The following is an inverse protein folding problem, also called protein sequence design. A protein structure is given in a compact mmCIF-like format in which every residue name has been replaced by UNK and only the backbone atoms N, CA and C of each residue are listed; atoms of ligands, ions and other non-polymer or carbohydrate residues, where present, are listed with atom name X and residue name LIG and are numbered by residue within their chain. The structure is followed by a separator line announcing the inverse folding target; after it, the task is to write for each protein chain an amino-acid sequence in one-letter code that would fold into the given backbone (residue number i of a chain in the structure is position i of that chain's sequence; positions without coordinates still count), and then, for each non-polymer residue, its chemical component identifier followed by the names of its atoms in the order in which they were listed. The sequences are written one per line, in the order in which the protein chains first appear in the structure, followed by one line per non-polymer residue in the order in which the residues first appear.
data_IF_965801215617
#
_entry.id   IF_965801215617
#
_cell.length_a   1.000
_cell.length_b   1.000
_cell.length_c   1.000
_cell.angle_alpha   90.00
_cell.angle_beta   90.00
_cell.angle_gamma   90.00
#
_symmetry.space_group_name_H-M   'P 1'
#
loop_
_entity.id
_entity.type
_entity.pdbx_description
1 polymer ?
#
# COMPACT_ATOMS: atom_id res chain seq x y z
N UNK A 1 -4.63 -48.09 37.57
CA UNK A 1 -4.20 -47.95 36.39
C UNK A 1 -4.64 -47.11 35.59
N UNK A 2 -5.49 -46.43 35.92
CA UNK A 2 -6.10 -45.22 35.25
C UNK A 2 -6.21 -43.79 35.39
N UNK A 3 -5.75 -43.52 36.89
CA UNK A 3 -5.13 -42.09 37.23
C UNK A 3 -4.21 -41.91 36.59
N UNK A 4 -2.87 -42.18 35.69
CA UNK A 4 -1.67 -42.02 34.95
C UNK A 4 -2.07 -41.15 33.23
N UNK A 5 -3.08 -42.12 32.74
CA UNK A 5 -3.40 -41.43 31.72
C UNK A 5 -4.15 -40.14 31.54
N UNK A 6 -4.87 -39.85 32.39
CA UNK A 6 -5.60 -38.20 32.57
C UNK A 6 -4.58 -37.30 33.03
N UNK A 7 -2.91 -37.35 33.51
CA UNK A 7 -2.32 -36.26 33.54
C UNK A 7 -1.71 -36.65 32.15
N UNK A 8 -1.55 -36.87 31.73
CA UNK A 8 -0.71 -37.17 30.40
C UNK A 8 -0.96 -36.09 29.15
N UNK A 9 -2.91 -36.63 29.44
CA UNK A 9 -3.66 -35.92 28.17
C UNK A 9 -3.84 -34.55 28.81
N UNK A 10 -4.09 -34.17 29.77
CA UNK A 10 -4.17 -32.87 30.90
C UNK A 10 -2.69 -32.13 30.18
N UNK A 11 -1.57 -32.53 30.55
CA UNK A 11 -0.43 -32.04 30.61
C UNK A 11 -0.07 -32.15 28.70
N UNK A 12 -0.65 -32.56 28.09
CA UNK A 12 -0.55 -32.55 26.31
C UNK A 12 -1.58 -31.38 25.83
N UNK A 13 -2.57 -31.18 26.42
CA UNK A 13 -3.46 -30.12 25.91
C UNK A 13 -3.51 -28.76 27.00
N UNK A 14 -2.63 -28.81 28.21
CA UNK A 14 -1.99 -27.63 28.42
C UNK A 14 -0.61 -27.15 27.33
N UNK A 15 0.45 -28.19 27.27
CA UNK A 15 1.43 -27.60 26.24
C UNK A 15 1.23 -26.73 24.97
N UNK A 16 -0.30 -27.98 24.64
CA UNK A 16 -1.01 -27.23 23.16
C UNK A 16 -1.88 -25.62 23.38
N UNK A 17 -2.17 -25.54 24.50
CA UNK A 17 -2.77 -24.30 24.83
C UNK A 17 -1.45 -22.78 24.85
N UNK A 18 -0.13 -23.67 25.45
CA UNK A 18 0.71 -22.97 25.68
C UNK A 18 1.68 -22.34 24.20
N UNK A 19 1.12 -23.02 23.36
CA UNK A 19 1.92 -22.86 21.84
C UNK A 19 0.68 -21.80 20.74
N UNK A 20 -0.51 -21.58 21.72
CA UNK A 20 -1.24 -20.26 20.51
C UNK A 20 -1.06 -19.08 21.67
N UNK A 21 -0.19 -18.98 22.48
CA UNK A 21 0.30 -17.60 22.73
C UNK A 21 1.43 -17.14 22.14
N UNK A 22 1.45 -17.63 21.10
CA UNK A 22 2.57 -16.84 20.21
C UNK A 22 2.17 -15.60 19.69
N UNK A 23 3.13 -14.68 20.55
CA UNK A 23 3.31 -13.05 19.74
C UNK A 23 2.28 -12.72 19.18
N UNK A 24 0.99 -12.08 19.46
CA UNK A 24 0.18 -11.05 18.73
C UNK A 24 1.04 -10.11 18.90
N UNK A 25 1.74 -9.98 17.80
CA UNK A 25 2.03 -8.46 17.13
C UNK A 25 0.60 -7.78 16.88
N UNK A 26 0.70 -6.92 17.34
CA UNK A 26 -0.39 -6.02 16.59
C UNK A 26 -0.71 -5.65 15.29
N UNK A 27 -1.40 -6.52 14.58
CA UNK A 27 -1.96 -6.22 13.23
C UNK A 27 -2.11 -4.32 12.70
N UNK A 28 -1.77 -3.65 13.73
CA UNK A 28 -2.06 -2.24 12.89
C UNK A 28 -0.67 -1.52 13.23
N UNK A 29 0.06 -2.00 13.73
CA UNK A 29 1.78 -1.15 14.44
C UNK A 29 2.76 -2.13 13.33
N UNK A 30 3.75 -1.50 12.57
CA UNK A 30 4.87 -2.08 11.41
C UNK A 30 6.10 -1.60 12.64
N UNK A 31 6.88 -2.22 12.34
CA UNK A 31 8.30 -1.83 13.54
C UNK A 31 8.94 -1.66 12.03
N UNK A 32 9.72 0.02 12.16
CA UNK A 32 10.82 0.14 11.73
C UNK A 32 12.01 -0.82 10.96
N UNK A 33 11.89 -1.04 9.59
CA UNK A 33 13.32 -2.03 9.00
C UNK A 33 14.03 -1.07 9.03
N UNK A 34 15.49 -2.14 8.88
CA UNK A 34 16.31 -1.86 8.50
C UNK A 34 16.88 -1.06 7.52
N UNK A 35 17.26 0.21 7.55
CA UNK A 35 17.72 0.63 5.93
C UNK A 35 18.77 -0.05 5.38
N UNK A 36 18.39 0.09 3.74
CA UNK A 36 18.91 -0.65 2.90
C UNK A 36 20.84 -0.39 3.12
N UNK A 37 21.40 -1.16 2.83
CA UNK A 37 22.83 -1.19 2.57
C UNK A 37 23.71 0.36 2.29
N UNK A 38 22.64 0.42 1.15
CA UNK A 38 23.11 1.73 -0.11
C UNK A 38 23.04 3.05 0.80
N UNK A 39 22.06 2.81 2.17
CA UNK A 39 21.92 4.20 2.98
C UNK A 39 23.41 3.84 3.78
N UNK A 40 24.17 3.16 4.45
CA UNK A 40 24.92 3.32 5.19
C UNK A 40 26.28 3.68 4.69
N UNK A 41 26.67 3.67 3.26
CA UNK A 41 27.05 4.61 2.94
C UNK A 41 27.06 6.14 1.73
N UNK A 42 26.27 7.02 2.28
CA UNK A 42 26.25 8.31 2.44
C UNK A 42 25.75 8.62 0.76
N UNK A 43 24.94 7.71 -0.06
CA UNK A 43 24.60 7.70 -1.21
C UNK A 43 23.54 8.43 -1.51
N UNK A 44 22.54 8.35 -0.28
CA UNK A 44 21.20 9.03 -0.64
C UNK A 44 21.41 10.27 -0.04
N UNK A 45 21.21 11.32 -0.68
CA UNK A 45 21.02 12.75 0.10
C UNK A 45 19.70 12.78 -0.11
N UNK A 46 19.12 11.98 1.50
CA UNK A 46 17.94 12.86 2.52
C UNK A 46 18.21 13.53 3.43
N UNK A 47 17.98 14.99 2.36
CA UNK A 47 18.19 16.74 3.15
C UNK A 47 16.70 16.32 3.71
N UNK A 48 15.99 16.21 4.55
CA UNK A 48 15.27 16.54 5.17
C UNK A 48 14.97 17.11 6.66
N UNK A 49 15.52 18.39 6.76
CA UNK A 49 15.20 19.07 8.11
C UNK A 49 14.87 18.51 9.33
N UNK A 50 15.40 18.85 10.53
CA UNK A 50 15.03 18.15 11.75
C UNK A 50 13.59 18.81 12.20
N UNK A 51 12.58 18.10 11.49
CA UNK A 51 11.41 18.66 11.93
C UNK A 51 10.54 17.73 12.13
N UNK A 52 9.73 17.10 13.55
CA UNK A 52 9.06 16.62 13.98
C UNK A 52 8.32 15.32 12.74
N UNK A 53 8.76 14.21 13.13
CA UNK A 53 7.76 12.88 11.96
C UNK A 53 6.88 12.79 12.41
N UNK A 54 6.30 14.06 13.63
CA UNK A 54 4.80 13.92 13.51
C UNK A 54 3.59 14.07 12.15
N UNK A 55 4.39 14.50 11.16
CA UNK A 55 3.90 14.54 9.88
C UNK A 55 5.01 14.00 8.63
N UNK A 56 4.24 12.90 8.29
CA UNK A 56 5.12 12.99 6.58
C UNK A 56 4.92 14.30 5.62
N UNK A 57 5.89 14.33 4.87
CA UNK A 57 6.09 15.11 3.95
C UNK A 57 4.81 15.32 3.35
N UNK A 58 3.64 16.10 3.03
CA UNK A 58 3.03 16.96 2.08
C UNK A 58 1.36 15.87 3.11
N UNK A 59 1.71 15.86 4.59
CA UNK A 59 0.90 15.85 5.63
C UNK A 59 0.15 14.25 5.40
N UNK A 60 0.93 13.50 5.21
CA UNK A 60 0.75 11.94 5.01
C UNK A 60 1.10 10.57 3.41
N UNK A 61 0.17 9.72 3.97
CA UNK A 61 0.78 8.73 2.77
C UNK A 61 -0.39 8.85 1.93
N UNK A 62 -0.19 9.10 0.53
CA UNK A 62 -1.33 8.81 -0.32
C UNK A 62 -1.59 7.27 -0.84
N UNK A 63 -3.03 7.16 -0.65
CA UNK A 63 -3.78 5.81 -0.44
C UNK A 63 -4.85 6.27 -1.85
N UNK A 64 -4.77 5.22 -2.55
CA UNK A 64 -5.61 4.54 -3.38
C UNK A 64 -6.45 3.40 -2.96
N UNK A 65 -8.20 2.84 -2.85
CA UNK A 65 -8.59 1.44 -2.33
C UNK A 65 -10.14 0.97 -2.97
N UNK A 66 -9.92 0.08 -3.32
CA UNK A 66 -11.40 -0.72 -3.73
C UNK A 66 -12.22 -1.22 -2.69
N UNK A 67 -11.36 -1.17 -1.69
CA UNK A 67 -12.28 -1.72 -0.14
C UNK A 67 -13.13 -0.87 0.49
N UNK A 68 -13.92 -1.57 0.70
CA UNK A 68 -15.64 -0.84 1.52
C UNK A 68 -15.10 0.13 2.30
N UNK A 69 -15.64 1.21 3.07
CA UNK A 69 -15.63 1.82 4.38
C UNK A 69 -16.06 0.95 5.55
N UNK A 70 -15.36 0.96 6.47
CA UNK A 70 -16.32 0.40 7.32
C UNK A 70 -17.62 0.79 8.41
N UNK A 71 -17.98 0.02 8.61
CA UNK A 71 -19.47 0.68 9.37
C UNK A 71 -19.25 1.34 10.60
N UNK A 72 -20.15 2.52 10.81
CA UNK A 72 -19.86 2.67 12.65
C UNK A 72 -19.44 1.48 13.46
N UNK A 73 -19.66 0.35 13.59
CA UNK A 73 -19.75 -0.81 14.49
C UNK A 73 -18.12 -1.24 14.32
N UNK A 74 -17.22 -1.42 13.45
CA UNK A 74 -16.25 -1.81 13.17
C UNK A 74 -15.27 -0.90 13.45
N UNK A 75 -13.98 -1.58 14.11
CA UNK A 75 -12.75 -1.08 14.05
C UNK A 75 -12.10 -0.45 12.77
N UNK A 76 -10.96 0.43 12.18
CA UNK A 76 -10.55 0.17 11.12
C UNK A 76 -10.79 1.68 10.20
N UNK A 77 -10.36 1.77 9.14
CA UNK A 77 -10.64 2.77 8.33
C UNK A 77 -11.28 2.51 6.79
N UNK A 78 -11.09 1.29 6.47
CA UNK A 78 -11.44 -0.04 5.55
C UNK A 78 -11.96 -1.45 6.21
N UNK A 79 -12.82 -1.76 5.40
CA UNK A 79 -13.27 -3.45 6.10
C UNK A 79 -12.55 -4.56 4.89
N UNK A 80 -12.94 -5.51 5.05
CA UNK A 80 -12.52 -6.65 4.23
C UNK A 80 -13.06 -6.64 2.88
N UNK A 81 -14.21 -5.76 2.49
CA UNK A 81 -15.00 -5.71 1.63
C UNK A 81 -14.67 -5.03 0.89
N UNK A 82 -15.66 -5.63 -0.54
CA UNK A 82 -15.20 -4.80 -1.60
C UNK A 82 -16.04 -3.24 -2.36
N UNK A 83 -15.60 -2.41 -2.67
CA UNK A 83 -16.00 -1.53 -3.49
C UNK A 83 -15.70 -2.21 -5.20
N UNK A 84 -17.07 -1.14 -5.65
CA UNK A 84 -16.96 -0.83 -7.36
C UNK A 84 -16.11 0.64 -7.59
N UNK A 85 -16.14 1.33 -6.50
CA UNK A 85 -15.51 2.93 -6.27
C UNK A 85 -14.15 2.37 -6.19
N UNK A 86 -13.32 3.33 -6.92
CA UNK A 86 -11.73 2.90 -6.29
C UNK A 86 -11.89 4.78 -5.69
N UNK A 87 -11.28 4.54 -4.33
CA UNK A 87 -12.09 5.99 -3.48
C UNK A 87 -10.11 5.59 -3.24
N UNK A 88 -9.88 7.55 -2.78
CA UNK A 88 -8.58 7.75 -2.66
C UNK A 88 -8.87 8.75 -1.70
N UNK A 89 -7.47 8.95 -1.09
CA UNK A 89 -7.06 10.04 -0.04
C UNK A 89 -5.89 10.12 0.55
N UNK A 90 -5.75 10.50 2.07
CA UNK A 90 -4.55 11.04 2.84
C UNK A 90 -4.69 10.29 3.86
N UNK A 91 -4.10 9.19 4.27
CA UNK A 91 -3.35 8.59 5.97
C UNK A 91 -2.42 9.07 6.24
N UNK A 92 -3.00 9.52 7.65
CA UNK A 92 -1.91 10.65 8.57
C UNK A 92 -1.15 8.93 9.43
N UNK A 93 -0.13 9.31 9.50
CA UNK A 93 0.68 8.75 10.33
C UNK A 93 1.42 8.76 11.53
N UNK A 94 1.89 8.22 12.35
CA UNK A 94 2.74 8.50 13.83
C UNK A 94 3.65 8.08 13.75
N UNK A 95 5.03 8.33 14.25
CA UNK A 95 5.91 7.09 14.25
C UNK A 95 6.66 7.29 15.61
N UNK A 96 6.32 6.52 16.32
CA UNK A 96 7.20 6.25 17.71
C UNK A 96 6.17 7.24 18.50
N UNK A 97 7.46 8.01 19.61
CA UNK A 97 6.74 9.04 20.47
C UNK A 97 7.11 10.34 19.86
N UNK A 98 5.77 11.72 20.05
CA UNK A 98 6.52 12.94 19.81
C UNK A 98 6.91 13.69 19.57
N UNK A 99 8.04 13.17 20.07
CA UNK A 99 9.55 13.91 20.12
C UNK A 99 10.72 13.14 18.97
N UNK A 100 10.24 12.29 18.28
CA UNK A 100 10.79 11.70 17.54
C UNK A 100 11.31 12.54 16.19
N UNK A 101 12.65 12.49 15.80
CA UNK A 101 12.50 13.83 14.57
C UNK A 101 13.22 13.11 13.45
N UNK A 102 13.33 13.79 12.13
CA UNK A 102 13.51 12.62 11.07
C UNK A 102 15.27 12.37 10.90
N UNK A 103 15.72 13.15 11.36
CA UNK A 103 16.97 13.11 11.84
C UNK A 103 17.10 11.40 12.68
N UNK A 104 16.60 11.11 13.84
CA UNK A 104 16.61 10.45 14.93
C UNK A 104 15.60 9.18 14.36
N UNK A 105 14.74 9.54 13.38
CA UNK A 105 14.28 7.88 12.70
C UNK A 105 15.03 7.38 11.42
N UNK A 106 15.73 8.14 10.74
CA UNK A 106 17.07 7.92 10.12
C UNK A 106 18.12 7.43 10.96
N UNK A 107 18.83 7.91 12.12
CA UNK A 107 19.38 7.17 12.52
C UNK A 107 19.31 5.76 12.94
N UNK A 108 17.99 5.70 13.65
CA UNK A 108 17.09 4.34 14.10
C UNK A 108 17.04 3.48 13.00
N UNK A 109 16.88 3.84 11.60
CA UNK A 109 16.89 2.91 10.71
C UNK A 109 18.26 2.55 10.09
N UNK A 110 19.04 3.37 10.23
CA UNK A 110 20.66 2.97 9.75
C UNK A 110 21.39 2.24 11.05
N UNK A 111 20.96 2.39 12.37
CA UNK A 111 21.39 1.21 13.21
C UNK A 111 21.02 -0.51 13.11
N UNK A 112 22.23 -1.05 12.92
CA UNK A 112 21.83 -2.57 12.89
C UNK A 112 21.37 -3.49 14.33
N UNK A 113 21.34 -2.84 15.38
CA UNK A 113 21.01 -3.50 16.75
C UNK A 113 19.66 -2.40 17.08
N UNK A 114 18.64 -2.67 16.87
CA UNK A 114 16.92 -1.92 17.40
C UNK A 114 17.00 -3.01 18.63
N UNK A 115 17.39 -1.94 19.78
CA UNK A 115 16.89 -2.22 20.92
C UNK A 115 15.72 -1.89 21.28
N UNK A 116 15.21 -0.33 20.39
CA UNK A 116 14.08 0.18 20.98
C UNK A 116 12.96 -0.13 19.76
N UNK A 117 11.74 -0.52 19.66
CA UNK A 117 10.60 -0.75 18.78
C UNK A 117 10.20 0.70 18.81
N UNK A 118 9.79 1.08 17.55
CA UNK A 118 9.70 2.66 17.28
C UNK A 118 8.07 2.12 16.43
N UNK A 119 7.16 2.30 16.66
CA UNK A 119 5.52 1.31 16.09
C UNK A 119 5.20 2.44 15.38
N UNK A 120 5.14 2.35 13.94
CA UNK A 120 4.67 3.14 13.06
C UNK A 120 3.02 3.18 13.29
N UNK A 121 1.80 3.82 12.66
CA UNK A 121 0.59 3.82 13.35
C UNK A 121 -0.30 4.52 12.13
N UNK A 122 -0.89 3.83 11.57
CA UNK A 122 -1.75 4.57 10.94
C UNK A 122 -2.91 5.37 11.80
N UNK A 123 -2.66 6.85 11.69
CA UNK A 123 -3.90 8.11 13.50
C UNK A 123 -5.02 8.32 12.56
N UNK A 124 -5.51 8.25 11.30
CA UNK A 124 -6.28 9.27 10.71
C UNK A 124 -6.38 8.77 8.96
N UNK A 125 -7.27 8.54 8.61
CA UNK A 125 -7.84 8.88 6.82
C UNK A 125 -8.40 9.49 6.50
N UNK A 126 -8.32 10.60 5.72
CA UNK A 126 -8.85 12.07 4.83
C UNK A 126 -9.06 11.34 3.63
N UNK A 127 -10.24 11.01 3.17
CA UNK A 127 -11.11 10.10 1.91
C UNK A 127 -11.18 11.46 1.40
N UNK A 128 -11.23 11.77 0.03
CA UNK A 128 -10.87 12.84 -1.19
C UNK A 128 -12.23 11.93 -1.90
N UNK A 129 -12.65 11.08 -2.03
CA UNK A 129 -13.98 10.39 -2.65
C UNK A 129 -13.22 9.38 -3.56
N UNK A 130 -14.31 9.09 -4.21
CA UNK A 130 -14.19 8.42 -5.35
C UNK A 130 -13.54 8.67 -6.95
N UNK A 131 -12.52 8.03 -7.52
CA UNK A 131 -12.09 8.26 -8.59
C UNK A 131 -13.01 8.70 -10.21
N UNK A 132 -13.72 7.40 -9.92
CA UNK A 132 -14.51 6.70 -11.42
C UNK A 132 -16.12 6.93 -10.38
N UNK A 133 -16.77 8.18 -11.78
CA UNK A 133 -18.08 8.44 -11.76
C UNK A 133 -18.96 7.36 -12.11
N UNK A 134 -18.08 6.25 -12.94
CA UNK A 134 -18.99 5.22 -13.98
C UNK A 134 -18.79 4.10 -13.38
N UNK A 135 -19.06 4.06 -11.89
CA UNK A 135 -19.21 2.74 -11.01
C UNK A 135 -20.48 2.79 -11.35
N UNK A 136 -21.42 2.03 -11.46
CA UNK A 136 -22.69 1.73 -11.97
C UNK A 136 -22.82 1.74 -10.45
N UNK A 137 -23.91 2.30 -9.82
CA UNK A 137 -24.92 1.57 -8.84
C UNK A 137 -23.94 1.45 -7.47
N UNK A 138 -23.08 2.71 -7.17
CA UNK A 138 -23.17 3.38 -5.71
C UNK A 138 -23.99 4.28 -5.96
N UNK A 139 -25.22 4.33 -5.09
CA UNK A 139 -26.35 5.53 -5.14
C UNK A 139 -25.73 6.46 -4.56
N UNK A 140 -23.76 6.93 -3.96
CA UNK A 140 -23.48 7.98 -3.73
C UNK A 140 -22.70 8.63 -4.31
N UNK A 141 -22.13 8.64 -5.31
CA UNK A 141 -21.29 8.98 -5.70
C UNK A 141 -21.99 9.98 -7.21
N UNK A 142 -21.84 11.52 -6.76
CA UNK A 142 -22.47 12.14 -8.01
C UNK A 142 -21.18 12.58 -9.05
N UNK A 143 -21.36 13.08 -10.10
CA UNK A 143 -20.22 13.18 -10.93
C UNK A 143 -19.40 14.48 -10.60
N UNK A 144 -20.09 15.07 -10.20
CA UNK A 144 -19.29 16.42 -9.60
C UNK A 144 -18.67 16.33 -7.69
N UNK A 145 -19.01 15.19 -7.15
CA UNK A 145 -17.82 14.59 -6.18
C UNK A 145 -17.14 14.02 -6.94
N UNK A 146 -17.18 13.08 -7.91
CA UNK A 146 -16.05 12.54 -8.65
C UNK A 146 -15.16 13.20 -9.38
N UNK A 147 -15.52 14.49 -9.44
CA UNK A 147 -14.38 15.59 -10.31
C UNK A 147 -14.10 16.12 -9.11
N UNK A 148 -14.55 16.49 -7.91
CA UNK A 148 -14.06 17.05 -6.87
C UNK A 148 -12.63 16.65 -6.16
N UNK A 149 -12.92 14.41 -5.92
CA UNK A 149 -12.19 13.68 -5.57
C UNK A 149 -10.56 13.65 -6.69
N UNK A 150 -11.52 13.55 -7.74
CA UNK A 150 -9.94 13.57 -8.69
C UNK A 150 -9.27 14.53 -9.02
N UNK A 151 -9.91 16.41 -8.52
CA UNK A 151 -8.64 17.32 -8.19
C UNK A 151 -7.86 17.52 -7.29
N UNK A 152 -8.86 16.92 -6.08
CA UNK A 152 -7.60 17.32 -4.62
C UNK A 152 -6.67 16.22 -4.79
N UNK A 153 -7.01 14.66 -5.19
CA UNK A 153 -6.03 13.49 -5.63
C UNK A 153 -4.73 14.34 -6.70
N UNK A 154 -5.06 15.05 -7.26
CA UNK A 154 -4.10 15.25 -8.75
C UNK A 154 -3.46 16.37 -7.90
N UNK A 155 -4.09 16.96 -7.26
CA UNK A 155 -3.30 18.43 -6.75
C UNK A 155 -2.45 17.62 -5.42
N UNK A 156 -2.84 16.76 -4.78
CA UNK A 156 -2.06 16.48 -3.46
C UNK A 156 -0.61 15.56 -4.24
N UNK A 157 -1.17 14.41 -5.37
CA UNK A 157 0.29 14.67 -6.22
C UNK A 157 1.39 15.19 -6.56
N UNK A 158 0.46 16.30 -7.29
CA UNK A 158 1.51 17.46 -7.92
C UNK A 158 2.47 17.71 -6.96
N UNK A 159 1.81 18.31 -5.82
CA UNK A 159 2.37 19.24 -4.50
C UNK A 159 3.65 18.96 -4.08
N UNK A 160 3.89 17.05 -4.25
CA UNK A 160 4.64 16.36 -3.88
C UNK A 160 6.12 16.25 -4.97
N UNK A 161 5.19 16.31 -6.36
CA UNK A 161 6.13 16.30 -7.50
C UNK A 161 7.03 17.39 -7.59
N UNK A 162 6.14 18.52 -7.26
CA UNK A 162 6.96 20.27 -7.30
C UNK A 162 7.90 20.26 -6.37
N UNK A 163 7.83 19.66 -5.67
CA UNK A 163 8.89 19.25 -4.14
C UNK A 163 10.03 18.84 -4.79
N UNK A 164 9.97 17.87 -5.67
CA UNK A 164 10.58 16.76 -6.03
C UNK A 164 12.00 16.68 -7.30
N UNK A 165 12.60 16.64 -7.32
CA UNK A 165 13.34 16.69 -8.33
C UNK A 165 13.26 15.52 -9.50
N UNK A 166 12.66 14.56 -9.09
CA UNK A 166 12.06 13.87 -10.18
C UNK A 166 10.55 14.09 -9.83
N UNK A 167 9.91 13.96 -11.42
CA UNK A 167 8.41 13.86 -11.66
C UNK A 167 8.14 12.03 -11.20
N UNK A 168 8.53 11.46 -10.62
CA UNK A 168 8.13 9.90 -10.54
C UNK A 168 6.85 9.84 -9.45
N UNK A 169 5.90 9.16 -10.20
CA UNK A 169 5.36 8.70 -9.25
C UNK A 169 5.19 6.74 -9.08
N UNK A 170 5.42 6.73 -7.50
CA UNK A 170 5.52 4.92 -7.37
C UNK A 170 4.40 4.65 -6.68
N UNK A 171 4.03 3.17 -7.28
CA UNK A 171 2.47 2.75 -6.63
C UNK A 171 2.68 1.42 -5.96
N UNK A 172 2.75 0.81 -5.11
CA UNK A 172 2.80 -0.21 -4.19
C UNK A 172 1.86 -1.10 -4.08
N UNK A 173 1.48 -2.01 -4.54
CA UNK A 173 0.60 -3.25 -4.60
C UNK A 173 0.77 -4.26 -3.77
N UNK A 174 -0.12 -4.07 -2.72
CA UNK A 174 0.74 -5.39 -1.47
C UNK A 174 0.21 -7.06 -1.70
N UNK A 175 0.53 -7.81 -1.14
CA UNK A 175 0.06 -9.15 -1.44
C UNK A 175 -1.38 -9.50 -0.43
N UNK A 176 -1.07 -10.41 0.12
CA UNK A 176 -2.38 -11.65 0.84
C UNK A 176 -1.95 -11.05 2.15
N UNK A 177 -3.48 -11.27 2.86
CA UNK A 177 -3.66 -11.19 4.30
C UNK A 177 -3.02 -9.96 4.99
N UNK A 178 -3.42 -8.74 4.10
CA UNK A 178 -2.83 -7.84 4.95
C UNK A 178 -4.09 -6.36 5.81
N UNK A 179 -4.28 -5.83 6.38
CA UNK A 179 -5.31 -4.86 7.15
C UNK A 179 -4.89 -3.95 6.37
N UNK A 180 -5.93 -3.04 6.53
CA UNK A 180 -5.68 -1.38 5.59
C UNK A 180 -4.04 -0.88 5.70
N UNK A 181 -3.95 -0.82 7.43
CA UNK A 181 -2.50 -0.11 7.75
C UNK A 181 -1.48 -0.39 7.16
N UNK A 182 -1.37 -1.76 6.99
CA UNK A 182 -0.02 -2.46 6.68
C UNK A 182 0.73 -1.67 4.94
N UNK A 183 -0.11 -1.85 3.98
CA UNK A 183 0.14 -1.06 2.52
C UNK A 183 0.58 0.34 2.89
N UNK A 184 0.00 1.24 3.59
CA UNK A 184 -0.07 2.51 4.24
C UNK A 184 1.45 2.43 4.71
N UNK A 185 1.86 1.75 5.96
CA UNK A 185 3.44 1.85 6.43
C UNK A 185 4.11 0.92 5.60
N UNK A 186 3.93 0.25 4.58
CA UNK A 186 5.05 -0.40 3.99
C UNK A 186 5.54 0.71 3.24
N UNK A 187 4.54 1.76 2.34
CA UNK A 187 4.67 2.56 1.25
C UNK A 187 5.45 3.45 2.36
N UNK A 188 4.89 4.56 2.90
CA UNK A 188 6.05 5.25 3.95
C UNK A 188 7.89 5.07 4.24
N UNK A 189 7.63 3.82 5.08
CA UNK A 189 9.15 3.11 4.68
C UNK A 189 9.87 3.10 3.31
N UNK A 190 9.14 2.93 2.77
CA UNK A 190 9.80 2.77 0.78
C UNK A 190 10.07 4.23 0.24
N UNK A 191 8.96 4.85 0.95
CA UNK A 191 9.07 6.19 0.30
C UNK A 191 10.14 6.94 1.26
N UNK A 192 10.06 6.70 2.42
CA UNK A 192 11.34 6.92 3.44
C UNK A 192 12.76 6.77 2.84
N UNK A 193 12.69 5.63 2.46
CA UNK A 193 14.11 5.09 1.90
C UNK A 193 14.67 5.47 0.58
N UNK A 194 13.35 6.42 -0.37
CA UNK A 194 13.71 6.90 -1.71
C UNK A 194 14.45 8.53 -1.08
N UNK A 195 14.18 9.11 0.02
CA UNK A 195 14.68 10.16 0.26
C UNK A 195 13.17 11.26 0.38
N UNK A 196 11.93 10.83 0.80
CA UNK A 196 10.69 11.28 0.28
C UNK A 196 10.66 11.91 -1.68
N UNK A 197 11.96 11.26 -2.30
CA UNK A 197 11.16 11.79 -3.24
C UNK A 197 10.14 11.28 -4.73
N UNK A 198 9.82 12.10 -5.82
CA UNK A 198 8.73 12.02 -5.99
C UNK A 198 7.28 11.66 -4.94
N UNK A 199 6.17 11.26 -5.36
CA UNK A 199 5.17 11.18 -4.97
C UNK A 199 4.85 9.60 -4.72
N UNK A 200 4.42 8.43 -3.38
CA UNK A 200 4.40 7.55 -3.16
C UNK A 200 2.44 7.45 -2.95
N UNK A 201 1.97 5.77 -3.61
CA UNK A 201 0.74 5.84 -3.28
C UNK A 201 0.74 4.32 -2.64
N UNK A 202 0.41 3.98 -1.92
CA UNK A 202 -0.13 2.86 -1.82
C UNK A 202 -1.95 2.40 -2.18
N UNK A 203 -1.84 1.08 -3.30
CA UNK A 203 -2.50 0.50 -3.90
C UNK A 203 -3.35 -0.32 -2.71
N UNK A 204 -4.65 -0.09 -2.31
CA UNK A 204 -4.72 -1.31 -1.63
C UNK A 204 -6.49 -2.16 -1.43
N UNK A 205 -6.58 -3.21 -1.77
CA UNK A 205 -6.83 -4.52 -2.51
C UNK A 205 -7.80 -5.03 -1.49
N UNK A 206 -9.12 -5.41 -1.28
CA UNK A 206 -9.53 -5.95 -0.54
C UNK A 206 -9.00 -7.77 -0.60
N UNK A 207 -8.24 -7.58 0.32
CA UNK A 207 -7.30 -9.18 0.84
C UNK A 207 -7.84 -9.36 2.45
N UNK A 208 -8.43 -10.49 2.45
CA UNK A 208 -8.91 -11.17 3.79
C UNK A 208 -7.76 -11.34 4.91
N UNK A 209 -7.95 -10.92 6.03
CA UNK A 209 -6.85 -11.21 7.07
C UNK A 209 -6.60 -12.86 7.55
N UNK A 210 -7.02 -13.34 6.87
CA UNK A 210 -7.31 -15.21 7.43
C UNK A 210 -6.50 -15.96 6.26
N UNK A 211 -6.03 -16.75 6.55
CA UNK A 211 -5.59 -17.73 5.69
C UNK A 211 -6.65 -19.06 4.86
N UNK A 212 -7.54 -19.15 5.41
CA UNK A 212 -8.68 -19.71 4.58
C UNK A 212 -9.02 -18.91 3.16
N UNK A 213 -8.96 -17.36 3.31
CA UNK A 213 -9.68 -16.58 2.46
C UNK A 213 -8.80 -16.66 0.79
N UNK A 214 -7.74 -17.16 1.24
CA UNK A 214 -6.97 -17.05 -0.13
C UNK A 214 -7.28 -17.55 -1.52
N UNK A 215 -8.13 -18.37 -2.10
CA UNK A 215 -8.70 -18.61 -2.92
C UNK A 215 -9.24 -17.28 -3.39
N UNK A 216 -10.52 -17.48 -2.95
CA UNK A 216 -11.44 -16.04 -2.84
C UNK A 216 -10.86 -14.81 -2.95
N UNK A 217 -9.88 -14.69 -2.27
CA UNK A 217 -8.93 -13.44 -2.61
C UNK A 217 -7.92 -13.35 -3.80
N UNK A 218 -7.29 -14.53 -4.46
CA UNK A 218 -6.92 -14.55 -5.66
C UNK A 218 -7.61 -14.07 -6.76
N UNK A 219 -9.00 -14.63 -6.51
CA UNK A 219 -10.27 -14.53 -7.35
C UNK A 219 -10.67 -13.21 -7.47
N UNK A 220 -10.46 -12.00 -6.49
CA UNK A 220 -10.77 -10.87 -6.10
C UNK A 220 -9.75 -10.30 -7.14
N UNK A 221 -8.19 -10.82 -7.54
CA UNK A 221 -6.79 -9.63 -7.55
C UNK A 221 -7.57 -9.24 -9.62
N UNK A 222 -8.21 -10.48 -10.34
CA UNK A 222 -8.49 -10.63 -11.53
C UNK A 222 -9.52 -9.42 -12.04
N UNK A 223 -10.91 -9.38 -10.58
CA UNK A 223 -11.87 -8.26 -11.15
C UNK A 223 -11.05 -6.90 -10.53
N UNK A 224 -10.20 -7.06 -10.06
CA UNK A 224 -9.63 -5.24 -8.88
C UNK A 224 -8.55 -4.54 -9.67
N UNK A 225 -7.48 -5.85 -11.10
CA UNK A 225 -6.77 -4.83 -12.10
C UNK A 225 -7.48 -3.88 -12.75
N UNK A 226 -8.83 -4.10 -13.37
CA UNK A 226 -9.19 -2.65 -13.55
C UNK A 226 -9.15 -1.01 -13.02
N UNK A 227 -9.05 -1.78 -11.62
CA UNK A 227 -8.94 0.07 -10.42
C UNK A 227 -7.48 -0.14 -10.45
N UNK A 228 -6.53 -0.43 -10.62
CA UNK A 228 -5.09 -0.36 -10.46
C UNK A 228 -4.81 -0.39 -12.09
N UNK A 229 -5.25 -0.32 -12.89
CA UNK A 229 -5.06 0.06 -14.67
C UNK A 229 -5.99 1.42 -14.40
N UNK A 230 -6.88 1.84 -14.01
CA UNK A 230 -7.71 3.37 -13.89
C UNK A 230 -7.14 4.36 -12.91
N UNK A 231 -6.44 3.57 -11.86
CA UNK A 231 -5.48 4.33 -10.97
C UNK A 231 -4.31 4.86 -11.61
N UNK A 232 -3.73 4.05 -12.81
CA UNK A 232 -2.81 4.83 -13.53
C UNK A 232 -2.92 5.63 -14.52
N UNK A 233 -4.12 5.21 -15.52
CA UNK A 233 -4.26 6.04 -16.55
C UNK A 233 -4.77 7.36 -15.97
N UNK A 234 -5.55 7.90 -14.80
CA UNK A 234 -5.45 8.69 -14.02
C UNK A 234 -4.19 9.36 -13.80
N UNK A 235 -3.00 8.83 -13.16
CA UNK A 235 -2.32 9.41 -12.34
C UNK A 235 -1.13 9.94 -14.20
N UNK A 236 -1.36 9.16 -15.39
CA UNK A 236 -0.96 9.92 -16.65
C UNK A 236 -1.60 10.71 -17.42
N UNK A 237 -3.17 10.84 -16.97
CA UNK A 237 -3.60 12.04 -17.70
C UNK A 237 -3.79 13.08 -16.65
N UNK A 238 -3.72 13.14 -14.92
CA UNK A 238 -4.43 14.02 -14.38
C UNK A 238 -3.21 14.84 -13.54
N UNK A 239 -2.18 14.24 -13.75
CA UNK A 239 -1.19 14.56 -13.14
C UNK A 239 0.14 15.27 -13.75
N UNK A 240 1.13 15.63 -13.08
CA UNK A 240 2.30 16.10 -13.68
C UNK A 240 3.50 14.77 -13.88
N UNK A 241 3.13 13.66 -13.11
CA UNK A 241 4.02 13.06 -13.39
C UNK A 241 4.93 12.27 -14.46
N UNK A 242 5.90 12.27 -14.86
CA UNK A 242 7.10 12.05 -15.86
C UNK A 242 7.14 10.65 -16.40
N UNK A 243 7.48 10.09 -15.07
CA UNK A 243 7.53 7.91 -14.88
C UNK A 243 6.80 7.80 -13.35
N UNK A 244 6.08 6.31 -13.84
CA UNK A 244 5.13 5.64 -13.02
C UNK A 244 5.83 4.39 -12.67
N UNK A 245 6.39 4.19 -11.53
CA UNK A 245 6.90 2.85 -10.98
C UNK A 245 5.95 2.06 -9.96
N UNK A 246 5.73 0.94 -10.51
CA UNK A 246 4.80 -0.36 -9.94
C UNK A 246 5.55 -1.37 -8.76
N UNK A 247 5.16 -1.61 -8.15
CA UNK A 247 6.05 -2.47 -6.81
C UNK A 247 4.96 -3.75 -6.83
N UNK A 248 4.75 -4.54 -6.95
CA UNK A 248 4.00 -5.62 -7.04
C UNK A 248 4.30 -6.76 -5.94
N UNK A 249 3.79 -7.16 -4.51
CA UNK A 249 4.07 -7.87 -3.86
C UNK A 249 3.12 -9.33 -3.56
N UNK A 250 4.08 -10.16 -3.82
CA UNK A 250 2.88 -11.88 -3.59
C UNK A 250 2.15 -11.64 -4.36
N UNK A 251 1.31 -11.50 -3.32
CA UNK A 251 -0.54 -12.40 -4.56
C UNK A 251 -0.92 -11.01 -5.11
N UNK A 252 -0.32 -9.62 -4.96
CA UNK A 252 -0.89 -8.30 -5.51
C UNK A 252 0.20 -8.39 -7.07
N UNK A 253 1.11 -9.26 -7.05
CA UNK A 253 1.81 -9.59 -8.64
C UNK A 253 0.55 -10.20 -9.85
N UNK A 254 0.12 -10.32 -9.41
CA UNK A 254 -1.18 -11.18 -10.35
C UNK A 254 -2.06 -10.11 -10.91
N UNK A 255 -2.82 -9.29 -9.84
CA UNK A 255 -3.07 -7.75 -10.15
C UNK A 255 -2.75 -6.90 -11.28
N UNK A 256 -1.03 -6.91 -10.94
CA UNK A 256 0.13 -6.09 -11.68
C UNK A 256 -0.29 -7.04 -12.82
N UNK A 257 0.22 -8.25 -12.96
CA UNK A 257 0.42 -8.37 -14.35
C UNK A 257 -1.16 -8.01 -15.01
N UNK A 258 -2.39 -8.41 -14.71
CA UNK A 258 -3.64 -8.18 -15.35
C UNK A 258 -3.80 -7.12 -15.76
N UNK A 259 -3.19 -6.03 -14.69
CA UNK A 259 -3.45 -4.93 -15.09
C UNK A 259 -2.52 -4.04 -16.46
N UNK A 260 -1.50 -4.86 -16.24
CA UNK A 260 -0.32 -4.59 -17.58
C UNK A 260 -1.11 -5.58 -18.91
N UNK A 261 -1.72 -6.91 -18.49
CA UNK A 261 -2.32 -7.09 -20.04
C UNK A 261 -3.85 -6.24 -20.45
N UNK A 262 -4.65 -6.29 -19.51
CA UNK A 262 -5.51 -5.13 -20.17
C UNK A 262 -5.00 -3.83 -21.00
N UNK A 263 -4.02 -3.10 -20.24
CA UNK A 263 -3.06 -1.72 -21.17
C UNK A 263 -2.57 -2.42 -21.67
N UNK A 264 -1.91 -3.64 -22.25
CA UNK A 264 -1.50 -4.31 -23.52
C UNK A 264 -3.03 -4.25 -24.42
N UNK A 265 -3.91 -4.93 -24.19
CA UNK A 265 -5.07 -5.29 -24.56
C UNK A 265 -5.77 -3.83 -25.41
N UNK A 266 -6.11 -2.80 -24.53
CA UNK A 266 -6.04 -1.62 -24.62
C UNK A 266 -5.66 -1.08 -26.04
N UNK A 267 -4.06 -0.72 -25.67
CA UNK A 267 -3.44 -0.46 -26.88
C UNK A 267 -3.06 -1.74 -28.02
N UNK A 268 -3.77 -2.01 -28.22
CA UNK A 268 -3.64 -2.74 -29.74
C UNK A 268 -3.67 -2.32 -30.77
N UNK A 269 -3.30 -2.36 -31.47
CA UNK A 269 -3.27 -1.74 -33.04
C UNK A 269 -3.06 0.15 -32.85
N UNK A 270 -2.18 -0.02 -31.41
CA UNK A 270 -1.97 1.79 -31.23
C UNK A 270 -0.43 1.71 -30.45
N UNK A 271 0.22 1.29 -31.05
CA UNK A 271 1.41 0.75 -30.70
C UNK A 271 2.64 2.29 -30.57
N UNK A 272 2.23 2.73 -31.90
CA UNK A 272 2.93 3.29 -32.22
C UNK A 272 2.29 5.55 -31.53
N UNK A 273 1.18 4.99 -30.68
CA UNK A 273 0.60 5.96 -30.63
C UNK A 273 1.21 6.52 -29.10
N UNK A 274 1.85 8.25 -29.29
CA UNK A 274 2.86 8.23 -27.96
C UNK A 274 1.86 8.73 -26.79
N UNK A 275 0.52 9.34 -27.15
CA UNK A 275 -0.39 8.83 -25.91
C UNK A 275 -1.18 7.47 -25.48
N UNK A 276 -0.70 6.61 -25.89
CA UNK A 276 -1.58 5.11 -25.33
C UNK A 276 -1.04 5.01 -23.85
N UNK A 277 -2.02 4.29 -23.41
CA UNK A 277 -2.35 4.21 -22.20
C UNK A 277 -0.87 3.48 -21.63
N UNK A 278 -0.08 3.93 -19.90
CA UNK A 278 0.69 3.48 -19.94
C UNK A 278 2.14 3.98 -20.73
N UNK A 279 2.30 4.74 -21.29
CA UNK A 279 3.35 5.13 -21.92
C UNK A 279 4.21 6.04 -20.77
N UNK A 280 3.92 6.33 -19.74
CA UNK A 280 4.53 6.82 -19.00
C UNK A 280 5.05 5.64 -17.34
N UNK A 281 4.52 4.56 -18.19
CA UNK A 281 5.16 3.50 -17.40
C UNK A 281 6.64 3.02 -17.59
N UNK A 282 7.39 3.13 -16.81
CA UNK A 282 8.87 3.14 -16.92
C UNK A 282 9.41 1.50 -16.10
N UNK A 283 8.90 1.64 -14.98
CA UNK A 283 9.54 -0.14 -14.27
C UNK A 283 7.96 -0.36 -13.12
N UNK A 284 7.90 -1.85 -13.52
CA UNK A 284 7.06 -2.54 -12.94
C UNK A 284 8.19 -3.58 -12.40
N UNK A 285 8.38 -3.84 -11.25
CA UNK A 285 8.79 -4.84 -10.19
C UNK A 285 7.98 -5.61 -9.72
N UNK A 286 8.10 -7.11 -9.46
CA UNK A 286 7.37 -8.19 -8.96
C UNK A 286 8.26 -9.05 -8.36
N UNK A 287 7.81 -8.36 -6.51
CA UNK A 287 8.80 -8.85 -5.50
C UNK A 287 8.11 -10.35 -4.74
N UNK A 288 8.57 -11.19 -4.97
CA UNK A 288 8.16 -12.51 -4.18
C UNK A 288 6.68 -12.79 -4.92
N UNK A 289 7.08 -13.02 -5.84
CA UNK A 289 5.86 -13.04 -7.38
C UNK A 289 5.30 -14.44 -7.10
N UNK A 290 3.80 -14.32 -7.23
CA UNK A 290 2.82 -15.48 -6.77
C UNK A 290 1.78 -15.94 -8.12
N UNK A 291 2.83 -15.52 -9.16
CA UNK A 291 2.69 -15.48 -10.96
C UNK A 291 3.46 -16.75 -11.07
N UNK A 292 2.43 -17.75 -11.75
CA UNK A 292 2.92 -18.97 -12.46
C UNK A 292 4.06 -18.34 -13.56
N UNK A 293 5.02 -18.96 -13.44
CA UNK A 293 5.99 -18.66 -14.76
C UNK A 293 5.53 -18.75 -16.15
N UNK A 294 4.59 -20.03 -16.35
CA UNK A 294 4.55 -20.16 -17.56
C UNK A 294 2.81 -19.01 -18.09
N UNK A 295 2.31 -18.77 -16.88
CA UNK A 295 1.54 -17.67 -17.00
C UNK A 295 2.13 -16.38 -17.51
N UNK A 296 3.02 -15.83 -16.84
CA UNK A 296 3.54 -15.12 -16.79
C UNK A 296 4.57 -14.93 -18.31
N UNK A 297 4.99 -15.56 -19.16
CA UNK A 297 5.35 -15.93 -20.28
C UNK A 297 4.47 -15.92 -21.51
N UNK A 298 3.42 -16.26 -21.36
CA UNK A 298 2.46 -16.23 -22.52
C UNK A 298 2.15 -15.02 -22.51
#
# INVERSE_FOLDING_TARGET
MTASRNVLSLGVVLAMLLVVTGCASDPLALKIVGAPEALNHGKLNASIDAQPISELPGGGMLYATDRAPVVASESGFYGGGRSQALRVGLAKLEVGDSDLTWEKAREISILKNKAAHYPLRVTGVEEFGALDPSAPLTEDTTSNEAGVARARFAKAINDRLDQSPQKDVFIYVHGYKVVFENPVLVSSELWHFLGYEGAFIAFYWPSTPRSTAYFGDIDATAGMARNLRELIEFVETSTNAERIHILGYSAGTRMVARAMEQIALINRGRETDPKRLGHKLENVMLVSSDIDRDVFAA
#
